data_IF_912367381197
#
_entry.id   IF_912367381197
#
_cell.length_a   1.000
_cell.length_b   1.000
_cell.length_c   1.000
_cell.angle_alpha   90.00
_cell.angle_beta   90.00
_cell.angle_gamma   90.00
#
_symmetry.space_group_name_H-M   'P 1'
#
loop_
_entity.id
_entity.type
_entity.pdbx_description
1 polymer ?
#
# COMPACT_ATOMS: atom_id res chain seq x y z
N UNK A 1 -5.91 3.23 3.30
CA UNK A 1 -5.73 4.46 2.30
C UNK A 1 -4.36 4.95 2.44
N UNK A 2 -4.29 5.39 1.25
CA UNK A 2 -2.75 5.75 1.19
C UNK A 2 -2.43 7.36 0.20
N UNK A 3 -1.84 8.24 0.81
CA UNK A 3 -1.57 9.44 0.07
C UNK A 3 0.39 9.75 0.37
N UNK A 4 0.50 11.13 -0.18
CA UNK A 4 2.18 11.29 -0.45
C UNK A 4 2.41 12.54 -0.40
N UNK A 5 3.60 13.34 -0.54
CA UNK A 5 3.80 14.78 -0.59
C UNK A 5 4.61 14.89 -1.80
N UNK A 6 4.83 13.98 -2.61
CA UNK A 6 5.78 14.15 -3.97
C UNK A 6 4.64 15.10 -5.22
N UNK A 7 5.32 16.25 -5.76
CA UNK A 7 5.01 16.85 -7.19
C UNK A 7 4.78 15.85 -8.19
N UNK A 8 4.79 14.73 -8.14
CA UNK A 8 4.04 13.73 -9.07
C UNK A 8 3.74 13.13 -9.16
N UNK A 9 2.56 12.39 -9.73
CA UNK A 9 2.28 10.42 -9.88
C UNK A 9 3.11 9.86 -8.92
N UNK A 10 2.75 9.43 -8.16
CA UNK A 10 3.96 7.86 -7.75
C UNK A 10 3.40 6.74 -7.61
N UNK A 11 3.52 5.45 -7.43
CA UNK A 11 3.29 4.21 -7.40
C UNK A 11 3.27 3.64 -5.71
N UNK A 12 2.68 2.94 -5.07
CA UNK A 12 2.50 2.81 -3.96
C UNK A 12 2.25 0.76 -4.36
N UNK A 13 3.35 0.28 -4.24
CA UNK A 13 3.50 -1.20 -4.06
C UNK A 13 3.13 -1.55 -2.67
N UNK A 14 1.34 -2.65 -2.82
CA UNK A 14 1.24 -3.15 -1.43
C UNK A 14 2.20 -4.73 -1.64
N UNK A 15 2.39 -5.21 -0.42
CA UNK A 15 2.86 -6.55 -0.22
C UNK A 15 2.56 -7.05 0.80
N UNK A 16 2.35 -8.35 0.72
CA UNK A 16 2.17 -9.14 2.10
C UNK A 16 2.67 -10.77 2.11
N UNK A 17 2.56 -11.01 3.37
CA UNK A 17 3.16 -12.21 3.62
C UNK A 17 2.30 -12.77 4.52
N UNK A 18 2.23 -13.87 3.84
CA UNK A 18 0.58 -14.77 4.00
C UNK A 18 1.45 -16.16 5.18
N UNK A 19 2.72 -16.54 5.11
CA UNK A 19 3.09 -16.99 5.95
C UNK A 19 3.66 -16.48 7.44
N UNK A 20 4.06 -15.49 7.15
CA UNK A 20 4.30 -14.62 8.23
C UNK A 20 6.12 -15.09 8.88
N UNK A 21 6.93 -15.40 7.48
CA UNK A 21 8.23 -15.82 7.41
C UNK A 21 9.03 -15.39 6.76
N UNK A 22 8.40 -13.65 6.25
CA UNK A 22 9.43 -13.05 5.32
C UNK A 22 9.11 -12.88 3.94
N UNK A 23 8.37 -14.26 3.69
CA UNK A 23 7.87 -14.76 2.31
C UNK A 23 7.43 -13.63 1.67
N UNK A 24 7.60 -12.20 1.07
CA UNK A 24 6.69 -11.56 0.59
C UNK A 24 6.24 -11.49 -1.21
N UNK A 25 5.00 -11.33 -1.03
CA UNK A 25 4.40 -11.54 -2.65
C UNK A 25 3.70 -9.55 -2.61
N UNK A 26 3.89 -9.25 -3.78
CA UNK A 26 3.13 -8.45 -4.74
C UNK A 26 1.55 -8.62 -4.97
N UNK A 27 0.75 -7.86 -3.71
CA UNK A 27 -0.65 -7.69 -3.67
C UNK A 27 -1.00 -7.08 -5.17
N UNK A 28 -0.73 -5.88 -4.53
CA UNK A 28 -1.33 -4.88 -6.39
C UNK A 28 -0.40 -3.69 -5.72
N UNK A 29 -0.03 -2.98 -7.02
CA UNK A 29 0.25 -1.82 -7.34
C UNK A 29 -0.69 -0.46 -7.38
N UNK A 30 -0.70 0.37 -6.90
CA UNK A 30 -1.96 1.44 -6.92
C UNK A 30 -0.42 2.77 -7.73
N UNK A 31 -1.51 3.19 -8.45
CA UNK A 31 -0.98 4.58 -8.72
C UNK A 31 -1.97 5.81 -8.33
N UNK A 32 -1.11 6.36 -7.49
CA UNK A 32 -1.58 7.33 -6.52
C UNK A 32 -0.86 8.69 -7.10
N UNK A 33 -2.38 9.56 -7.45
CA UNK A 33 -2.05 11.00 -8.41
C UNK A 33 -1.42 11.73 -7.16
N UNK A 34 -0.78 13.05 -7.79
CA UNK A 34 -0.28 13.89 -7.18
C UNK A 34 -1.57 14.72 -5.88
N UNK A 35 -1.00 14.70 -4.90
CA UNK A 35 -1.82 15.36 -3.33
C UNK A 35 -3.34 14.70 -3.30
N UNK A 36 -3.70 13.70 -4.05
CA UNK A 36 -4.88 12.36 -4.18
C UNK A 36 -4.99 11.78 -2.97
N UNK A 37 -5.78 11.33 -2.46
CA UNK A 37 -6.30 10.40 -1.54
C UNK A 37 -6.37 8.80 -2.40
N UNK A 38 -5.78 7.87 -2.11
CA UNK A 38 -5.87 6.23 -2.59
C UNK A 38 -6.64 5.72 -1.68
N UNK A 39 -8.17 4.79 -1.74
CA UNK A 39 -8.33 4.17 -0.80
C UNK A 39 -8.60 2.99 -1.59
N UNK A 40 -8.76 1.59 -0.62
CA UNK A 40 -9.04 0.76 -1.03
C UNK A 40 -9.52 -0.44 0.04
N UNK A 41 -10.16 -1.16 -0.22
CA UNK A 41 -11.13 -2.16 0.42
C UNK A 41 -10.70 -3.33 0.26
N UNK A 42 -9.91 -3.82 1.46
CA UNK A 42 -9.38 -5.47 1.11
C UNK A 42 -11.01 -6.47 0.55
N UNK A 43 -11.18 -7.30 -0.20
CA UNK A 43 -12.13 -8.58 0.23
C UNK A 43 -12.01 -9.01 1.93
N UNK A 44 -13.73 -9.44 2.10
CA UNK A 44 -14.01 -9.50 3.54
C UNK A 44 -13.00 -10.86 3.85
N UNK A 45 -12.78 -12.07 2.70
CA UNK A 45 -12.10 -13.20 3.18
C UNK A 45 -10.34 -12.58 3.42
N UNK A 46 -9.60 -11.85 2.92
CA UNK A 46 -8.42 -11.14 2.73
C UNK A 46 -7.45 -11.73 4.41
N UNK A 47 -6.67 -12.57 4.10
CA UNK A 47 -5.70 -12.29 5.61
C UNK A 47 -3.84 -12.44 4.74
N UNK A 48 -3.41 -12.13 5.66
CA UNK A 48 -2.25 -11.84 5.92
C UNK A 48 -1.36 -11.91 7.16
N UNK A 49 -0.37 -12.20 7.44
CA UNK A 49 0.55 -11.71 8.88
C UNK A 49 1.00 -10.54 8.63
N UNK A 50 1.52 -10.29 7.32
CA UNK A 50 1.98 -8.71 7.05
C UNK A 50 1.59 -7.98 6.51
N UNK A 51 1.82 -6.73 6.25
CA UNK A 51 1.27 -6.02 5.28
C UNK A 51 2.50 -4.76 5.06
N UNK A 52 3.35 -4.63 3.76
CA UNK A 52 4.05 -3.33 3.79
C UNK A 52 3.79 -2.72 2.25
N UNK A 53 3.75 -1.19 1.89
CA UNK A 53 4.13 -0.16 1.44
C UNK A 53 5.24 -0.23 0.86
N UNK A 54 5.70 0.17 -0.60
CA UNK A 54 6.60 0.26 -1.08
C UNK A 54 6.23 1.65 -2.13
N UNK A 55 7.18 2.79 -1.98
CA UNK A 55 7.04 3.88 -2.83
C UNK A 55 8.09 3.74 -3.77
N UNK A 56 7.87 4.07 -5.23
CA UNK A 56 8.53 4.08 -6.24
C UNK A 56 9.39 4.69 -6.32
N UNK A 57 8.97 6.09 -5.64
CA UNK A 57 9.69 7.53 -5.70
C UNK A 57 10.13 7.92 -4.50
N UNK A 58 11.11 8.35 -3.98
CA UNK A 58 11.54 9.50 -2.95
C UNK A 58 10.36 10.75 -2.64
N UNK A 59 9.79 10.30 -1.78
CA UNK A 59 8.22 11.02 -0.92
C UNK A 59 8.37 10.93 0.62
N UNK A 60 7.58 11.62 1.06
CA UNK A 60 6.69 11.39 2.53
C UNK A 60 5.44 10.76 2.18
N UNK A 61 5.22 9.57 2.93
CA UNK A 61 3.79 8.80 2.22
C UNK A 61 3.39 8.52 3.84
N UNK A 62 2.16 8.42 3.65
CA UNK A 62 1.20 8.44 5.26
C UNK A 62 0.46 7.16 4.56
N UNK A 63 0.54 5.63 5.23
CA UNK A 63 -0.22 4.74 4.75
C UNK A 63 -1.11 4.49 5.84
N UNK A 64 -2.08 4.15 5.83
CA UNK A 64 -3.50 3.24 7.35
C UNK A 64 -4.16 2.47 6.51
N UNK A 65 -3.93 1.42 7.59
CA UNK A 65 -4.70 0.10 7.28
C UNK A 65 -5.84 0.59 8.50
N UNK A 66 -7.27 0.37 8.25
CA UNK A 66 -8.33 0.37 9.19
C UNK A 66 -9.10 -0.98 9.61
N UNK A 67 -9.08 -1.45 10.65
CA UNK A 67 -9.87 -2.73 11.11
C UNK A 67 -11.05 -2.15 11.53
N UNK A 68 -12.29 -2.99 11.24
CA UNK A 68 -13.55 -2.42 11.41
C UNK A 68 -14.66 -4.29 12.23
#
# INVERSE_FOLDING_TARGET
MAAHSSDEDIAITVEVDITGYGEWKTYRKFEVPEGELMTHRFPDDFNAYWIRTTSDKDTTATAQLRYE
#
